data_IF_689384951410
#
_entry.id   IF_689384951410
#
_cell.length_a   1.000
_cell.length_b   1.000
_cell.length_c   1.000
_cell.angle_alpha   90.00
_cell.angle_beta   90.00
_cell.angle_gamma   90.00
#
_symmetry.space_group_name_H-M   'P 1'
#
loop_
_entity.id
_entity.type
_entity.pdbx_description
1 polymer ?
#
# COMPACT_ATOMS: atom_id res chain seq x y z
N UNK A 1 3.84 19.49 16.65
CA UNK A 1 3.50 18.43 15.31
C UNK A 1 4.75 19.13 14.53
N UNK A 2 5.87 18.08 14.45
CA UNK A 2 6.22 18.77 13.15
C UNK A 2 5.88 18.48 11.64
N UNK A 3 5.48 19.69 10.85
CA UNK A 3 4.90 19.48 9.64
C UNK A 3 5.33 18.36 8.78
N UNK A 4 4.95 17.18 8.45
CA UNK A 4 5.36 16.16 7.67
C UNK A 4 5.96 17.04 6.33
N UNK A 5 6.72 16.72 5.76
CA UNK A 5 7.39 17.50 4.47
C UNK A 5 6.86 16.68 3.29
N UNK A 6 6.13 17.38 2.07
CA UNK A 6 5.48 16.67 0.88
C UNK A 6 6.06 17.29 -0.09
N UNK A 7 6.59 16.23 -1.07
CA UNK A 7 7.39 16.36 -2.16
C UNK A 7 6.51 16.05 -3.71
N UNK A 8 6.70 16.82 -4.50
CA UNK A 8 6.13 16.72 -5.50
C UNK A 8 6.74 15.28 -6.33
N UNK A 9 6.67 14.91 -7.58
CA UNK A 9 6.99 13.92 -8.16
C UNK A 9 8.32 14.53 -9.09
N UNK A 10 8.31 15.46 -9.42
CA UNK A 10 9.59 16.26 -10.50
C UNK A 10 10.46 15.93 -9.04
N UNK A 11 9.99 16.84 -7.83
CA UNK A 11 11.30 17.02 -6.65
C UNK A 11 12.02 15.42 -6.51
N UNK A 12 11.01 14.58 -6.45
CA UNK A 12 11.47 13.22 -5.91
C UNK A 12 12.10 12.66 -7.34
N UNK A 13 12.43 12.94 -8.51
CA UNK A 13 12.46 12.35 -9.52
C UNK A 13 14.19 12.94 -9.69
N UNK A 14 14.09 14.06 -9.36
CA UNK A 14 15.95 15.04 -9.45
C UNK A 14 16.27 14.41 -8.24
N UNK A 15 16.04 14.06 -7.00
CA UNK A 15 16.73 13.68 -5.87
C UNK A 15 16.25 11.74 -5.59
N UNK A 16 15.65 11.52 -6.25
CA UNK A 16 15.92 9.65 -6.44
C UNK A 16 16.72 9.29 -5.51
N UNK A 17 18.18 9.32 -6.34
CA UNK A 17 19.24 8.66 -5.91
C UNK A 17 19.57 9.16 -4.76
N UNK A 18 19.51 10.03 -3.97
CA UNK A 18 19.63 10.84 -2.59
C UNK A 18 18.87 10.36 -1.46
N UNK A 19 17.68 9.72 -1.50
CA UNK A 19 16.25 9.18 -0.92
C UNK A 19 16.44 8.06 -0.73
N UNK A 20 16.27 7.63 0.35
CA UNK A 20 15.98 6.12 1.07
C UNK A 20 13.82 6.60 0.62
N UNK A 21 13.80 5.70 -0.56
CA UNK A 21 12.30 5.22 -0.39
C UNK A 21 11.32 4.09 -0.19
N UNK A 22 10.49 4.71 1.08
CA UNK A 22 9.73 3.25 1.90
C UNK A 22 8.47 3.16 0.81
N UNK A 23 8.29 2.01 0.74
CA UNK A 23 6.61 1.76 0.56
C UNK A 23 5.61 1.19 1.06
N UNK A 24 4.62 1.99 1.76
CA UNK A 24 4.26 1.79 2.68
C UNK A 24 3.05 1.12 1.75
N UNK A 25 2.41 0.04 1.06
CA UNK A 25 1.52 -0.78 0.46
C UNK A 25 1.72 -1.60 0.55
N UNK A 26 0.58 -2.58 -0.18
CA UNK A 26 0.65 -3.73 0.45
C UNK A 26 1.97 -4.56 -0.93
N UNK A 27 2.29 -5.87 -0.25
CA UNK A 27 3.23 -6.48 -1.26
C UNK A 27 2.57 -7.25 -2.39
N UNK A 28 1.57 -7.30 -2.26
CA UNK A 28 0.37 -6.98 -4.06
C UNK A 28 0.76 -5.56 -4.87
N UNK A 29 0.65 -4.89 -4.29
CA UNK A 29 0.83 -2.97 -4.76
C UNK A 29 2.01 -3.16 -5.03
N UNK A 30 3.30 -3.44 -4.30
CA UNK A 30 4.16 -3.41 -4.37
C UNK A 30 4.97 -3.87 -5.41
N UNK A 31 4.50 -4.97 -5.42
CA UNK A 31 4.79 -6.12 -6.82
C UNK A 31 4.36 -5.91 -8.04
N UNK A 32 2.88 -4.90 -8.20
CA UNK A 32 2.36 -4.87 -9.17
C UNK A 32 3.47 -3.60 -10.13
N UNK A 33 3.98 -2.90 -9.27
CA UNK A 33 5.23 -1.64 -9.71
C UNK A 33 5.60 -0.80 -8.53
N UNK A 34 6.73 -0.61 -8.56
CA UNK A 34 6.90 0.78 -7.61
C UNK A 34 7.65 1.54 -7.86
N UNK A 35 8.21 2.33 -6.95
CA UNK A 35 9.76 3.39 -7.29
C UNK A 35 10.90 2.60 -7.36
N UNK A 36 11.92 3.50 -8.30
CA UNK A 36 13.02 2.82 -8.07
C UNK A 36 13.45 2.69 -7.28
N UNK A 37 14.27 1.60 -6.74
CA UNK A 37 15.39 1.91 -5.23
C UNK A 37 14.47 1.67 -3.88
N UNK A 38 12.96 1.66 -3.84
CA UNK A 38 11.92 1.74 -2.97
C UNK A 38 12.39 0.28 -2.38
N UNK A 39 11.92 0.03 -0.73
CA UNK A 39 11.94 -0.62 -0.03
C UNK A 39 10.34 -0.74 0.63
N UNK A 40 10.03 -2.29 0.06
CA UNK A 40 8.41 -2.94 0.99
C UNK A 40 8.64 -2.85 2.13
N UNK A 41 7.88 -2.18 2.79
CA UNK A 41 7.56 -1.96 4.60
C UNK A 41 6.06 -1.89 4.81
N UNK A 42 4.86 -2.43 4.43
CA UNK A 42 3.59 -2.53 4.84
C UNK A 42 3.59 -1.60 5.91
N UNK A 43 1.97 -0.38 5.64
CA UNK A 43 1.78 -0.07 7.27
C UNK A 43 1.44 -0.60 8.51
N UNK A 44 1.01 -1.73 8.30
CA UNK A 44 0.95 -2.31 9.49
C UNK A 44 2.06 -3.05 10.41
N UNK A 45 3.10 -2.84 9.10
CA UNK A 45 4.68 -3.30 9.77
C UNK A 45 5.78 -2.27 9.89
N UNK A 46 5.34 -1.40 9.84
CA UNK A 46 5.78 -0.11 10.12
C UNK A 46 6.71 -0.15 11.15
N UNK A 47 6.20 -0.67 12.86
CA UNK A 47 6.24 -0.79 13.82
C UNK A 47 7.57 -1.86 14.12
N UNK A 48 7.37 -2.93 13.38
CA UNK A 48 8.76 -3.82 13.57
C UNK A 48 9.62 -3.71 12.93
N UNK A 49 9.54 -2.21 11.73
CA UNK A 49 10.71 -1.97 11.07
C UNK A 49 11.68 -0.61 11.82
N UNK A 50 10.89 0.18 12.37
CA UNK A 50 11.32 1.14 13.19
C UNK A 50 12.37 1.19 13.25
N UNK A 51 13.36 0.07 13.99
CA UNK A 51 14.58 0.07 14.41
C UNK A 51 15.49 0.47 13.55
N UNK A 52 15.23 -0.36 12.18
CA UNK A 52 15.96 -0.20 10.75
C UNK A 52 15.41 0.88 10.17
N UNK A 53 14.51 1.96 10.41
CA UNK A 53 14.00 3.10 9.67
C UNK A 53 14.61 4.34 10.30
N UNK A 54 14.87 4.10 11.87
CA UNK A 54 15.91 4.57 12.56
C UNK A 54 17.32 5.02 12.17
N UNK A 55 18.34 3.82 11.87
CA UNK A 55 18.80 3.44 11.73
C UNK A 55 19.20 4.02 9.72
N UNK A 56 18.56 3.90 8.95
CA UNK A 56 18.49 4.51 7.79
C UNK A 56 18.60 5.96 7.57
N UNK A 57 17.39 6.66 8.56
CA UNK A 57 17.42 8.29 9.27
C UNK A 57 18.56 8.82 9.19
N UNK A 58 19.48 8.06 10.16
CA UNK A 58 20.50 8.48 10.35
C UNK A 58 21.74 8.56 8.90
N UNK A 59 21.36 7.84 8.20
CA UNK A 59 22.12 8.20 6.52
C UNK A 59 21.82 8.61 5.38
N UNK A 60 20.56 9.05 5.34
CA UNK A 60 20.35 9.78 4.31
C UNK A 60 18.29 10.18 4.59
N UNK A 61 17.49 11.18 4.02
CA UNK A 61 16.43 11.48 3.86
C UNK A 61 15.44 10.40 3.61
N UNK A 62 14.44 10.19 4.27
CA UNK A 62 13.57 9.21 4.33
C UNK A 62 12.24 9.34 3.63
N UNK A 63 12.06 9.13 2.62
CA UNK A 63 11.05 9.38 1.81
C UNK A 63 9.82 8.38 1.45
N UNK A 64 8.52 8.38 2.07
CA UNK A 64 7.69 7.50 2.19
C UNK A 64 6.38 7.50 1.38
N UNK A 65 5.87 6.27 0.46
CA UNK A 65 5.35 6.58 -0.40
C UNK A 65 4.44 5.53 -0.16
N UNK A 66 3.41 5.70 -0.88
CA UNK A 66 1.88 5.08 -1.01
C UNK A 66 1.30 5.13 -2.41
N UNK A 67 0.08 4.45 -2.67
CA UNK A 67 -0.59 4.82 -4.06
C UNK A 67 -1.62 6.47 -3.71
N UNK A 68 -1.82 6.97 -3.44
CA UNK A 68 -2.50 8.54 -3.03
C UNK A 68 -1.54 9.40 -2.31
N UNK A 69 -0.85 9.02 -1.20
CA UNK A 69 -0.26 10.13 -0.50
C UNK A 69 -1.17 9.93 1.31
N UNK A 70 -1.79 9.41 1.05
CA UNK A 70 -2.77 9.26 2.60
C UNK A 70 -1.99 7.90 3.55
N UNK A 71 -2.14 7.17 2.97
CA UNK A 71 -1.33 5.67 3.90
C UNK A 71 0.03 6.60 4.16
N UNK A 72 0.74 7.45 3.35
CA UNK A 72 2.07 7.63 3.66
C UNK A 72 2.49 8.87 4.70
N UNK A 73 1.51 9.91 4.44
CA UNK A 73 1.16 10.92 5.37
C UNK A 73 0.85 10.48 6.92
N UNK A 74 -0.04 9.18 7.30
CA UNK A 74 -0.25 8.50 8.50
C UNK A 74 1.29 7.45 9.00
N UNK A 75 1.68 7.31 7.78
CA UNK A 75 3.22 6.36 7.94
C UNK A 75 4.02 7.85 8.66
N UNK A 76 4.34 8.61 7.88
CA UNK A 76 4.60 9.92 8.34
C UNK A 76 5.03 10.51 9.83
N UNK A 77 3.42 10.38 10.40
CA UNK A 77 3.39 10.91 11.28
C UNK A 77 3.86 9.86 12.34
N UNK A 78 3.34 8.76 12.07
CA UNK A 78 3.61 7.68 13.33
C UNK A 78 5.18 7.45 13.34
N UNK A 79 5.75 7.96 12.42
CA UNK A 79 7.33 8.10 12.44
C UNK A 79 7.92 9.31 12.98
N UNK A 80 7.45 10.48 12.84
CA UNK A 80 7.54 11.48 13.85
C UNK A 80 7.15 11.56 15.43
N UNK A 81 6.15 10.54 15.70
CA UNK A 81 5.89 10.60 17.17
C UNK A 81 6.88 9.46 17.75
N UNK A 82 7.66 9.02 16.93
CA UNK A 82 9.04 7.87 17.15
C UNK A 82 10.76 8.95 17.00
N UNK A 83 10.48 10.01 16.90
CA UNK A 83 11.17 10.95 16.69
C UNK A 83 12.18 10.36 15.31
N UNK A 84 11.68 9.92 14.14
CA UNK A 84 12.05 9.54 13.05
C UNK A 84 11.94 10.91 11.72
N UNK A 85 12.42 11.63 11.07
CA UNK A 85 11.63 12.46 10.29
C UNK A 85 11.93 11.91 9.14
N UNK A 86 10.40 12.44 8.35
CA UNK A 86 10.49 11.54 6.63
C UNK A 86 9.25 12.43 5.93
N UNK A 87 9.62 12.53 4.47
CA UNK A 87 8.87 13.15 3.59
C UNK A 87 8.06 12.12 2.97
N UNK A 88 7.06 12.71 2.47
CA UNK A 88 5.78 11.69 1.79
C UNK A 88 6.07 12.48 0.38
N UNK A 89 5.61 11.29 -0.69
CA UNK A 89 5.36 12.22 -1.97
C UNK A 89 3.63 12.43 -2.73
N UNK A 90 3.46 13.58 -3.04
CA UNK A 90 2.14 14.21 -3.07
C UNK A 90 1.94 13.54 -4.07
N UNK A 91 0.12 13.23 -4.03
CA UNK A 91 -0.33 12.05 -4.53
C UNK A 91 0.02 10.14 -5.17
N UNK A 92 1.26 10.61 -4.05
CA UNK A 92 1.80 8.75 -4.17
C UNK A 92 2.49 8.42 -5.48
N UNK A 93 2.30 6.81 -5.84
CA UNK A 93 2.30 6.31 -7.16
C UNK A 93 1.52 6.72 -7.95
N UNK A 94 0.49 7.18 -7.73
CA UNK A 94 -0.31 7.64 -8.92
C UNK A 94 -0.30 8.72 -9.38
N UNK A 95 0.31 9.94 -8.73
CA UNK A 95 0.71 11.36 -9.51
C UNK A 95 2.05 11.03 -10.35
N UNK A 96 2.81 9.96 -9.96
CA UNK A 96 4.25 9.64 -10.17
C UNK A 96 4.13 9.14 -11.64
N UNK A 97 3.25 8.10 -11.61
CA UNK A 97 2.87 7.68 -13.58
C UNK A 97 1.92 8.71 -14.00
N UNK A 98 1.55 9.37 -13.08
CA UNK A 98 0.43 10.38 -14.34
C UNK A 98 1.71 11.42 -14.81
N UNK A 99 2.56 12.15 -14.40
CA UNK A 99 3.53 12.39 -14.74
C UNK A 99 4.39 11.64 -15.58
N UNK A 100 4.19 10.15 -15.96
CA UNK A 100 5.05 9.59 -17.29
C UNK A 100 5.81 9.03 -16.72
N UNK A 101 6.42 8.98 -15.26
CA UNK A 101 7.51 8.19 -14.28
C UNK A 101 6.91 7.07 -14.64
N UNK A 102 8.28 6.06 -14.94
CA UNK A 102 8.22 4.35 -14.78
C UNK A 102 8.38 4.23 -13.49
N UNK A 103 6.99 2.56 -13.02
CA UNK A 103 7.71 2.03 -12.16
C UNK A 103 8.52 1.14 -12.54
N UNK A 104 9.32 0.43 -11.61
CA UNK A 104 10.37 -0.45 -11.33
C UNK A 104 9.01 -1.90 -11.43
N UNK A 105 9.38 -3.16 -12.07
CA UNK A 105 8.68 -3.95 -11.89
C UNK A 105 9.54 -4.99 -12.46
N UNK A 106 9.38 -6.06 -10.96
CA UNK A 106 10.65 -6.86 -10.59
C UNK A 106 10.51 -8.31 -12.21
N UNK A 107 11.77 -8.77 -13.30
CA UNK A 107 10.88 -9.15 -14.02
C UNK A 107 10.56 -11.34 -13.61
N UNK A 108 10.23 -11.41 -14.22
CA UNK A 108 9.06 -13.05 -13.58
C UNK A 108 8.64 -12.95 -12.75
N UNK A 109 8.28 -11.80 -12.19
CA UNK A 109 7.43 -12.62 -10.70
C UNK A 109 5.77 -12.09 -11.05
N UNK A 110 5.24 -13.19 -10.97
CA UNK A 110 3.78 -12.92 -11.12
C UNK A 110 2.75 -12.08 -10.61
N UNK A 111 3.34 -10.78 -10.83
CA UNK A 111 2.29 -10.09 -9.83
C UNK A 111 0.86 -9.93 -9.59
N UNK A 112 0.63 -10.74 -8.12
CA UNK A 112 -0.26 -10.77 -7.39
C UNK A 112 -1.13 -9.51 -8.05
N UNK A 113 -2.99 -10.17 -8.10
CA UNK A 113 -3.77 -9.25 -8.63
C UNK A 113 -3.90 -8.09 -7.56
N UNK A 114 -4.01 -6.40 -8.64
CA UNK A 114 -4.21 -5.63 -7.62
C UNK A 114 -5.05 -5.39 -6.70
N UNK A 115 -4.98 -5.73 -5.22
CA UNK A 115 -5.70 -5.51 -4.23
C UNK A 115 -7.26 -5.12 -4.95
N UNK A 116 -7.97 -3.57 -5.47
CA UNK A 116 -8.94 -3.28 -6.12
C UNK A 116 -9.18 -4.53 -7.73
N UNK A 117 -8.84 -5.20 -7.97
CA UNK A 117 -9.08 -6.39 -8.79
C UNK A 117 -9.96 -7.41 -8.29
N UNK A 118 -9.20 -7.64 -6.85
CA UNK A 118 -9.39 -8.59 -5.66
C UNK A 118 -10.58 -8.49 -5.44
N UNK A 119 -10.59 -7.32 -4.82
CA UNK A 119 -12.19 -6.78 -4.47
C UNK A 119 -12.98 -6.65 -5.31
N UNK A 120 -12.89 -6.11 -6.39
CA UNK A 120 -14.24 -6.48 -7.31
C UNK A 120 -14.47 -7.70 -8.09
N UNK A 121 -13.77 -8.65 -8.09
CA UNK A 121 -14.28 -10.44 -8.30
C UNK A 121 -14.55 -10.43 -7.14
N UNK A 122 -14.60 -11.04 -5.93
CA UNK A 122 -15.06 -11.10 -4.81
C UNK A 122 -16.35 -10.75 -4.30
N UNK A 123 -16.27 -9.26 -4.57
CA UNK A 123 -17.47 -8.70 -4.46
C UNK A 123 -18.55 -9.02 -5.61
N UNK A 124 -17.89 -9.07 -6.98
CA UNK A 124 -19.12 -9.33 -7.88
C UNK A 124 -19.14 -10.80 -7.99
N UNK A 125 -18.81 -11.57 -7.86
CA UNK A 125 -18.68 -13.31 -7.41
C UNK A 125 -19.74 -13.33 -6.35
N UNK A 126 -19.98 -12.34 -5.40
CA UNK A 126 -20.98 -12.64 -3.95
C UNK A 126 -22.04 -12.31 -4.52
N UNK A 127 -22.08 -11.03 -4.83
CA UNK A 127 -23.44 -10.67 -5.45
C UNK A 127 -24.11 -11.31 -6.39
N UNK A 128 -23.64 -11.92 -7.54
CA UNK A 128 -23.74 -12.82 -8.40
C UNK A 128 -24.51 -14.21 -7.88
N UNK A 129 -23.38 -14.64 -7.14
CA UNK A 129 -24.32 -16.01 -6.23
C UNK A 129 -25.13 -15.71 -5.49
N UNK A 130 -25.64 -14.57 -4.82
CA UNK A 130 -26.74 -14.44 -4.11
C UNK A 130 -27.61 -14.14 -4.98
N UNK A 131 -27.25 -13.54 -6.36
CA UNK A 131 -28.73 -13.36 -6.88
C UNK A 131 -29.19 -14.30 -7.88
N UNK A 132 -28.41 -15.76 -8.00
CA UNK A 132 -28.81 -16.48 -8.95
C UNK A 132 -29.43 -17.59 -7.55
N UNK A 133 -28.79 -18.10 -6.31
CA UNK A 133 -29.09 -18.81 -5.21
C UNK A 133 -30.20 -17.91 -5.00
N UNK A 134 -30.95 -16.88 -5.39
CA UNK A 134 -31.92 -16.17 -4.91
C UNK A 134 -32.89 -16.26 -5.58
N UNK A 135 -32.98 -17.06 -6.97
CA UNK A 135 -33.98 -17.66 -7.73
C UNK A 135 -34.52 -18.81 -7.01
N UNK A 136 -34.28 -19.60 -6.27
CA UNK A 136 -34.39 -20.62 -5.40
C UNK A 136 -34.61 -20.27 -3.76
N UNK A 137 -33.55 -19.61 -3.25
CA UNK A 137 -33.80 -19.10 -1.61
C UNK A 137 -34.37 -17.62 -1.88
N UNK A 138 -35.43 -16.96 -1.70
CA UNK A 138 -35.46 -15.59 -1.43
C UNK A 138 -34.49 -15.18 -0.31
N UNK A 139 -33.86 -15.83 0.71
CA UNK A 139 -32.81 -15.07 1.72
C UNK A 139 -31.64 -15.00 0.79
N UNK A 140 -31.15 -15.40 0.27
CA UNK A 140 -30.36 -15.36 -0.50
C UNK A 140 -30.11 -14.38 -1.22
N UNK A 141 -30.87 -13.25 -1.39
CA UNK A 141 -30.97 -11.75 -2.10
C UNK A 141 -30.02 -11.59 -0.95
N UNK A 142 -30.59 -11.58 0.63
CA UNK A 142 -29.95 -10.22 1.28
C UNK A 142 -28.56 -10.56 1.25
N UNK A 143 -28.24 -12.01 1.13
CA UNK A 143 -26.41 -11.50 0.95
C UNK A 143 -25.78 -10.63 -0.46
N UNK A 144 -26.96 -10.28 -1.28
CA UNK A 144 -26.55 -9.34 -2.48
C UNK A 144 -26.51 -8.23 -2.06
N UNK A 145 -27.44 -8.18 -1.22
CA UNK A 145 -28.42 -6.73 -0.86
C UNK A 145 -26.73 -5.49 0.21
N UNK A 146 -26.75 -7.10 1.30
CA UNK A 146 -25.52 -6.74 2.37
C UNK A 146 -24.20 -6.64 1.36
N UNK A 147 -23.82 -7.01 0.10
CA UNK A 147 -22.39 -6.96 -0.12
C UNK A 147 -22.74 -5.28 -1.05
N UNK A 148 -23.76 -5.03 -1.33
CA UNK A 148 -24.11 -3.88 -2.28
C UNK A 148 -23.94 -2.99 -1.21
N UNK A 149 -24.79 -3.00 -0.50
CA UNK A 149 -24.94 -1.78 0.42
C UNK A 149 -23.53 -1.41 1.27
N UNK A 150 -22.61 -2.71 1.51
CA UNK A 150 -20.86 -2.45 1.77
C UNK A 150 -20.30 -2.10 0.90
N UNK A 151 -20.83 -1.83 -0.13
CA UNK A 151 -19.99 -1.56 -1.01
C UNK A 151 -20.17 0.23 -1.45
N UNK A 152 -21.21 0.70 -0.95
CA UNK A 152 -21.79 1.92 -1.49
C UNK A 152 -21.33 2.69 0.17
N UNK A 153 -21.24 2.12 1.24
CA UNK A 153 -20.66 2.17 2.77
C UNK A 153 -18.98 2.93 2.22
N UNK A 154 -18.32 1.96 1.74
CA UNK A 154 -17.06 1.60 1.57
C UNK A 154 -16.36 2.95 0.86
N UNK A 155 -17.67 3.44 -0.14
CA UNK A 155 -17.43 4.33 -0.77
C UNK A 155 -17.30 5.58 -0.51
N UNK A 156 -18.72 5.71 0.73
CA UNK A 156 -19.07 6.83 1.26
C UNK A 156 -17.35 7.17 2.53
N UNK A 157 -16.85 6.34 2.94
CA UNK A 157 -16.21 6.33 4.46
C UNK A 157 -15.01 6.01 3.62
N UNK A 158 -14.23 5.65 2.84
CA UNK A 158 -13.05 5.41 2.17
C UNK A 158 -12.54 4.07 3.27
N UNK A 159 -13.28 3.69 3.26
CA UNK A 159 -12.95 2.47 4.31
C UNK A 159 -13.27 1.09 3.90
N UNK A 160 -12.84 0.15 3.27
CA UNK A 160 -12.81 -0.80 2.79
C UNK A 160 -12.85 -2.37 3.25
N UNK A 161 -13.74 -2.58 4.14
CA UNK A 161 -13.62 -4.11 4.47
C UNK A 161 -13.06 -5.02 4.29
N UNK A 162 -13.47 -5.55 2.96
CA UNK A 162 -13.68 -6.50 2.14
C UNK A 162 -11.83 -6.31 1.96
N UNK A 163 -10.94 -5.16 1.39
CA UNK A 163 -9.77 -4.86 1.11
C UNK A 163 -8.89 -5.54 2.37
N UNK A 164 -9.46 -5.37 3.86
CA UNK A 164 -9.16 -5.63 4.90
C UNK A 164 -8.55 -6.98 5.16
N UNK A 165 -9.62 -7.82 4.53
CA UNK A 165 -9.68 -9.27 4.86
C UNK A 165 -9.46 -9.94 3.64
N UNK A 166 -8.87 -9.28 2.69
CA UNK A 166 -8.16 -9.73 1.46
C UNK A 166 -6.51 -9.65 1.58
N UNK A 167 -6.29 -8.40 2.26
CA UNK A 167 -5.00 -7.98 2.70
C UNK A 167 -4.60 -9.30 4.21
N UNK A 168 -5.01 -9.72 4.64
CA UNK A 168 -5.05 -11.28 5.57
C UNK A 168 -4.34 -12.52 5.04
N UNK A 169 -4.84 -12.37 3.72
CA UNK A 169 -4.71 -13.83 2.96
C UNK A 169 -3.13 -14.02 2.67
N UNK A 170 -2.54 -14.85 2.80
CA UNK A 170 -1.29 -15.39 2.93
C UNK A 170 -0.53 -14.77 1.35
N UNK A 171 -1.29 -14.96 0.15
CA UNK A 171 -0.59 -14.24 -0.92
C UNK A 171 -0.58 -12.56 -1.16
N UNK A 172 -1.21 -11.99 -0.13
CA UNK A 172 -1.07 -10.73 -0.12
C UNK A 172 0.08 -10.01 1.12
N UNK A 173 0.48 -10.73 1.88
CA UNK A 173 1.37 -10.85 2.83
C UNK A 173 2.54 -10.70 2.41
N UNK A 174 3.65 -9.68 2.99
CA UNK A 174 5.35 -9.76 2.47
C UNK A 174 5.61 -11.97 3.23
N UNK A 175 6.21 -11.56 2.68
CA UNK A 175 6.80 -13.04 2.95
C UNK A 175 7.64 -12.49 4.41
N UNK A 176 7.87 -13.66 5.89
CA UNK A 176 8.22 -12.94 6.60
C UNK A 176 10.02 -12.51 6.52
N UNK A 177 10.53 -13.69 5.68
CA UNK A 177 11.89 -13.28 4.75
C UNK A 177 12.50 -12.36 3.94
N UNK A 178 10.95 -11.35 3.05
CA UNK A 178 11.28 -10.66 2.44
C UNK A 178 11.44 -9.49 3.37
N UNK A 179 10.70 -9.11 4.45
CA UNK A 179 10.31 -8.50 5.05
C UNK A 179 12.04 -8.51 5.66
N UNK A 180 12.57 -9.08 6.78
CA UNK A 180 13.53 -9.57 7.05
C UNK A 180 14.93 -9.04 5.79
N UNK A 181 15.05 -9.40 4.85
CA UNK A 181 15.66 -9.24 3.90
C UNK A 181 15.79 -7.39 3.44
N UNK A 182 14.19 -6.94 3.44
CA UNK A 182 14.49 -5.54 3.15
C UNK A 182 14.71 -4.89 4.57
N UNK A 183 14.67 -5.00 5.90
CA UNK A 183 15.16 -4.94 7.06
C UNK A 183 16.84 -4.68 7.03
N UNK A 184 17.59 -5.97 6.78
CA UNK A 184 18.85 -6.16 6.58
C UNK A 184 19.58 -5.46 5.68
N UNK A 185 18.87 -5.04 4.47
CA UNK A 185 19.28 -3.85 3.41
C UNK A 185 19.44 -2.66 3.85
N UNK A 186 18.29 -2.02 4.99
CA UNK A 186 18.54 -0.81 5.36
C UNK A 186 19.32 -0.75 6.75
N UNK A 187 19.98 -2.08 6.65
CA UNK A 187 20.75 -2.06 8.07
C UNK A 187 21.91 -2.06 7.69
N UNK A 188 22.38 -2.53 6.25
CA UNK A 188 23.67 -2.76 6.12
C UNK A 188 24.29 -1.35 5.14
N UNK A 189 23.97 -0.53 4.60
CA UNK A 189 23.61 0.22 3.78
C UNK A 189 24.72 1.14 4.06
#
# INVERSE_FOLDING_TARGET
VTPTTALTADQVDARLHELIVIDVRTTGEYASGHLPGAHSIPLDRLDTALPALKTAAGRGDLLVVCASGARSATACRRLADQGVTAATLTGGTTAWTQLGHDLHRPAGTRSPWAMDRQVRLAAGSLVLTGLIAGQRWSAARLLSAGVAGGLVFSALTNTCGMARILAKLPHNQPGAADLDATLAALTDR
#
